data_IF_800534003553
#
_entry.id   IF_800534003553
#
_cell.length_a   1.000
_cell.length_b   1.000
_cell.length_c   1.000
_cell.angle_alpha   90.00
_cell.angle_beta   90.00
_cell.angle_gamma   90.00
#
_symmetry.space_group_name_H-M   'P 1'
#
loop_
_entity.id
_entity.type
_entity.pdbx_description
1 polymer ?
#
# COMPACT_ATOMS: atom_id res chain seq x y z
N UNK A 1 36.32 -23.75 -4.69
CA UNK A 1 35.55 -22.85 -3.55
C UNK A 1 34.02 -22.93 -4.50
N UNK A 2 33.06 -23.79 -4.16
CA UNK A 2 31.80 -24.44 -4.16
C UNK A 2 31.18 -23.07 -3.76
N UNK A 3 30.75 -22.22 -4.22
CA UNK A 3 29.28 -21.02 -4.21
C UNK A 3 28.27 -21.92 -4.88
N UNK A 4 27.51 -22.39 -2.97
CA UNK A 4 26.27 -22.80 -3.02
C UNK A 4 25.49 -22.08 -3.80
N UNK A 5 24.83 -22.74 -4.91
CA UNK A 5 23.29 -22.33 -5.35
C UNK A 5 22.31 -21.30 -4.67
N UNK A 6 22.42 -20.39 -4.60
CA UNK A 6 21.31 -19.26 -3.73
C UNK A 6 19.95 -20.42 -3.71
N UNK A 7 19.25 -20.81 -2.79
CA UNK A 7 17.77 -21.32 -2.94
C UNK A 7 16.60 -20.42 -3.93
N UNK A 8 15.95 -21.32 -4.36
CA UNK A 8 14.83 -20.70 -5.16
C UNK A 8 14.18 -19.18 -3.98
N UNK A 9 14.30 -19.43 -2.81
CA UNK A 9 13.34 -18.51 -1.49
C UNK A 9 14.47 -17.34 -2.16
N UNK A 10 15.39 -17.22 -1.91
CA UNK A 10 16.47 -16.24 -2.13
C UNK A 10 16.72 -15.63 -3.46
N UNK A 11 16.68 -16.03 -4.29
CA UNK A 11 16.66 -15.65 -5.53
C UNK A 11 15.60 -14.97 -5.81
N UNK A 12 14.55 -15.18 -5.25
CA UNK A 12 12.89 -14.37 -5.46
C UNK A 12 12.59 -13.50 -4.50
N UNK A 13 13.23 -13.79 -3.29
CA UNK A 13 12.76 -13.39 -1.86
C UNK A 13 14.51 -12.75 -1.66
N UNK A 14 15.27 -11.85 -1.45
CA UNK A 14 16.71 -11.23 -1.61
C UNK A 14 16.11 -10.53 0.27
N UNK A 15 17.37 -10.50 1.40
CA UNK A 15 16.87 -9.97 2.07
C UNK A 15 17.01 -8.03 1.75
N UNK A 16 15.81 -7.32 2.64
CA UNK A 16 15.82 -5.97 2.56
C UNK A 16 16.36 -5.25 3.06
N UNK A 17 16.63 -4.01 3.35
CA UNK A 17 17.17 -3.06 4.19
C UNK A 17 15.79 -2.77 4.88
N UNK A 18 15.88 -2.35 5.77
CA UNK A 18 14.99 -1.50 6.60
C UNK A 18 14.86 -0.33 6.65
N UNK A 19 13.75 0.55 6.51
CA UNK A 19 14.00 2.07 7.07
C UNK A 19 13.47 2.47 8.44
N UNK A 20 14.67 3.39 8.68
CA UNK A 20 14.99 4.12 9.69
C UNK A 20 13.10 4.66 10.34
N UNK A 21 12.93 4.82 11.66
CA UNK A 21 11.68 5.84 11.85
C UNK A 21 11.69 7.43 11.68
N UNK A 22 13.07 7.44 11.04
CA UNK A 22 12.64 9.47 10.74
C UNK A 22 12.40 8.95 8.78
N UNK A 23 12.86 7.76 8.33
CA UNK A 23 12.17 7.32 7.08
C UNK A 23 10.90 7.09 7.26
N UNK A 24 10.75 6.51 8.13
CA UNK A 24 8.94 5.89 8.06
C UNK A 24 8.21 6.99 8.31
N UNK A 25 8.37 8.34 9.45
CA UNK A 25 7.75 9.37 9.90
C UNK A 25 7.57 10.17 8.63
N UNK A 26 8.74 10.58 7.67
CA UNK A 26 8.89 11.47 6.14
C UNK A 26 7.75 10.62 5.47
N UNK A 27 8.11 9.71 5.41
CA UNK A 27 7.22 9.24 4.34
C UNK A 27 5.10 8.58 5.01
N UNK A 28 5.27 8.72 5.83
CA UNK A 28 3.83 9.00 6.22
C UNK A 28 3.29 10.38 6.04
N UNK A 29 3.76 11.26 6.51
CA UNK A 29 4.06 12.51 6.35
C UNK A 29 3.74 12.95 5.04
N UNK A 30 4.54 12.78 4.00
CA UNK A 30 3.96 12.54 2.39
C UNK A 30 2.81 11.79 1.88
N UNK A 31 2.59 11.04 2.48
CA UNK A 31 1.05 10.15 2.43
C UNK A 31 -0.08 10.91 3.09
N UNK A 32 -0.02 11.43 3.98
CA UNK A 32 -0.91 12.09 4.75
C UNK A 32 -1.00 13.42 4.04
N UNK A 33 0.10 14.35 3.43
CA UNK A 33 -0.27 15.30 2.72
C UNK A 33 -0.89 15.12 1.18
N UNK A 34 -0.50 14.17 0.53
CA UNK A 34 -1.14 13.81 -1.08
C UNK A 34 -2.51 13.45 -0.27
N UNK A 35 -3.18 12.78 0.28
CA UNK A 35 -4.11 12.49 1.13
C UNK A 35 -4.96 14.00 1.94
N UNK A 36 -4.33 14.92 1.88
CA UNK A 36 -4.52 15.80 2.40
C UNK A 36 -5.50 16.84 1.51
N UNK A 37 -4.58 16.94 0.27
CA UNK A 37 -4.37 17.85 -0.67
C UNK A 37 -5.39 17.27 -1.37
N UNK A 38 -5.46 15.54 -1.90
CA UNK A 38 -6.67 15.53 -2.66
C UNK A 38 -8.20 15.30 -1.98
N UNK A 39 -8.04 15.46 -0.70
CA UNK A 39 -9.20 15.85 0.24
C UNK A 39 -9.83 17.15 -0.26
N UNK A 40 -8.88 17.81 -0.14
CA UNK A 40 -9.26 19.78 0.09
C UNK A 40 -9.31 20.18 -1.79
N UNK A 41 -8.53 20.03 -2.37
CA UNK A 41 -8.76 20.32 -3.34
C UNK A 41 -9.14 19.52 -4.85
N UNK A 42 -9.77 18.39 -4.38
CA UNK A 42 -9.91 17.52 -5.66
C UNK A 42 -11.07 16.93 -5.35
N UNK A 43 -11.92 16.97 -3.70
CA UNK A 43 -12.86 16.84 -2.99
C UNK A 43 -13.02 14.79 -3.15
N UNK A 44 -11.52 14.48 -3.15
CA UNK A 44 -11.30 12.83 -3.17
C UNK A 44 -11.66 12.62 -1.96
N UNK A 45 -11.90 10.85 -1.66
CA UNK A 45 -12.19 10.09 0.02
C UNK A 45 -10.79 10.32 0.32
N UNK A 46 -11.02 10.20 1.86
CA UNK A 46 -9.26 10.23 2.41
C UNK A 46 -8.48 8.70 2.35
N UNK A 47 -8.34 8.29 1.10
CA UNK A 47 -7.37 7.06 1.22
C UNK A 47 -6.25 7.69 -0.37
N UNK A 48 -5.49 7.53 0.61
CA UNK A 48 -4.30 7.60 -0.55
C UNK A 48 -3.16 6.65 -0.17
N UNK A 49 -2.01 6.90 -1.14
CA UNK A 49 -0.51 5.54 -1.17
C UNK A 49 0.62 6.30 -1.79
N UNK A 50 1.42 6.14 -1.31
CA UNK A 50 2.77 6.59 -2.25
C UNK A 50 3.90 4.90 -1.68
N UNK A 51 4.56 4.85 -2.88
CA UNK A 51 5.70 3.80 -3.55
C UNK A 51 6.33 4.74 -3.40
N UNK A 52 7.52 4.03 -2.15
CA UNK A 52 9.33 4.45 -1.73
C UNK A 52 10.19 3.36 -2.34
N UNK A 53 10.83 3.86 -2.82
CA UNK A 53 12.13 3.07 -3.76
C UNK A 53 12.91 2.25 -2.66
N UNK A 54 13.63 1.19 -2.94
CA UNK A 54 14.78 0.54 -1.83
C UNK A 54 15.72 1.28 -1.20
N UNK A 55 15.65 2.84 -1.24
CA UNK A 55 16.70 3.64 -0.55
C UNK A 55 15.93 4.09 0.48
N UNK A 56 15.02 3.55 0.53
CA UNK A 56 13.66 4.46 1.67
C UNK A 56 13.58 6.10 1.79
N UNK A 57 14.08 6.09 0.58
CA UNK A 57 13.53 8.20 0.27
C UNK A 57 12.85 8.78 -0.98
N UNK A 58 13.30 7.42 -1.93
CA UNK A 58 12.53 8.00 -3.89
C UNK A 58 11.19 7.65 -3.26
N UNK A 59 10.18 8.71 -3.61
CA UNK A 59 8.93 8.62 -4.31
C UNK A 59 9.19 7.98 -5.91
N UNK A 60 8.48 7.03 -5.74
CA UNK A 60 8.54 6.42 -7.64
C UNK A 60 7.33 6.56 -7.84
N UNK A 61 5.76 6.10 -7.00
CA UNK A 61 4.96 6.38 -7.44
C UNK A 61 3.50 6.98 -6.20
N UNK A 62 2.60 7.57 -6.61
CA UNK A 62 1.45 8.16 -6.00
C UNK A 62 0.01 7.90 -6.65
N UNK A 63 -0.67 7.93 -5.37
CA UNK A 63 -2.42 7.19 -5.76
C UNK A 63 -3.41 7.83 -4.94
N UNK A 64 -4.62 7.81 -5.45
CA UNK A 64 -5.56 8.30 -4.61
C UNK A 64 -6.89 7.39 -4.77
N UNK A 65 -7.56 7.02 -3.63
CA UNK A 65 -9.10 6.31 -4.15
C UNK A 65 -9.48 6.94 -5.49
N UNK A 66 -10.24 6.42 -6.28
CA UNK A 66 -10.83 7.01 -7.28
C UNK A 66 -12.59 6.80 -7.34
N UNK A 67 -12.47 5.57 -6.92
CA UNK A 67 -14.00 4.71 -6.95
C UNK A 67 -13.88 3.82 -5.98
N UNK A 68 -15.22 2.78 -5.49
CA UNK A 68 -15.62 2.14 -4.59
C UNK A 68 -14.52 0.93 -4.57
N UNK A 69 -14.47 0.56 -6.06
CA UNK A 69 -13.28 -0.43 -6.33
C UNK A 69 -11.75 -0.18 -6.88
N UNK A 70 -11.84 1.14 -6.72
CA UNK A 70 -10.46 1.62 -7.40
C UNK A 70 -9.77 2.14 -5.94
N UNK A 71 -9.53 1.28 -4.98
CA UNK A 71 -8.38 1.89 -4.00
C UNK A 71 -7.13 2.05 -3.99
N UNK A 72 -6.79 3.24 -3.59
CA UNK A 72 -5.65 3.93 -3.59
C UNK A 72 -4.38 3.19 -4.02
N UNK A 73 -4.49 1.76 -3.25
CA UNK A 73 -3.12 0.81 -2.42
C UNK A 73 -3.22 -0.05 -3.76
N UNK A 74 -4.36 -0.34 -4.50
CA UNK A 74 -4.54 -1.63 -5.65
C UNK A 74 -4.33 -1.12 -6.53
N UNK A 75 -4.77 0.87 -7.04
CA UNK A 75 -4.40 1.22 -8.16
C UNK A 75 -3.12 1.09 -8.28
N UNK A 76 -2.51 1.94 -7.36
CA UNK A 76 -0.97 1.97 -7.29
C UNK A 76 -0.45 0.81 -7.15
N UNK A 77 -0.47 -0.55 -6.33
CA UNK A 77 0.22 -1.68 -7.23
C UNK A 77 0.13 -2.39 -8.15
N UNK A 78 -1.11 -2.03 -8.93
CA UNK A 78 -1.47 -2.39 -10.22
C UNK A 78 -0.63 -1.45 -11.53
N UNK A 79 -0.31 -0.18 -10.81
CA UNK A 79 0.53 0.51 -11.64
C UNK A 79 1.89 0.31 -11.68
N UNK A 80 2.31 0.19 -10.31
CA UNK A 80 3.45 -0.64 -10.11
C UNK A 80 4.25 -1.81 -10.84
N UNK A 81 3.16 -2.61 -10.46
CA UNK A 81 3.55 -4.03 -11.31
C UNK A 81 4.07 -3.29 -13.04
N UNK A 82 3.76 -2.31 -13.87
CA UNK A 82 3.07 -2.37 -14.96
C UNK A 82 5.19 -1.73 -15.05
N UNK A 83 5.27 -0.92 -14.34
CA UNK A 83 6.85 0.25 -14.18
C UNK A 83 7.76 -0.58 -13.84
N UNK A 84 7.78 -1.50 -12.97
CA UNK A 84 8.81 -2.11 -12.19
C UNK A 84 9.21 -3.81 -12.23
N UNK A 85 10.05 -3.95 -12.08
CA UNK A 85 10.51 -5.79 -12.13
C UNK A 85 9.97 -6.25 -10.40
N UNK A 86 9.73 -7.34 -10.09
CA UNK A 86 8.93 -8.03 -9.43
C UNK A 86 10.31 -8.23 -8.44
N UNK A 87 11.58 -8.34 -8.80
CA UNK A 87 12.72 -7.98 -7.89
C UNK A 87 12.97 -6.67 -7.51
N UNK A 88 12.69 -5.75 -8.16
CA UNK A 88 12.54 -4.69 -7.86
C UNK A 88 11.46 -3.98 -6.35
N UNK A 89 10.37 -4.34 -6.97
CA UNK A 89 9.49 -4.18 -5.97
C UNK A 89 9.40 -5.10 -5.09
N UNK A 90 9.80 -5.86 -4.60
CA UNK A 90 10.25 -6.66 -3.23
C UNK A 90 11.21 -5.80 -2.54
N UNK A 91 12.12 -5.14 -2.87
CA UNK A 91 12.65 -3.98 -2.41
C UNK A 91 12.03 -2.92 -1.79
N UNK A 92 10.72 -2.64 -2.61
CA UNK A 92 10.30 -1.74 -2.21
C UNK A 92 9.14 -1.27 -0.91
N UNK A 93 8.70 0.05 -0.80
CA UNK A 93 8.01 0.12 0.48
C UNK A 93 6.80 1.17 -0.07
N UNK A 94 5.29 0.32 -0.08
CA UNK A 94 4.14 1.13 0.02
C UNK A 94 3.59 1.68 1.51
N UNK A 95 3.45 2.78 1.40
CA UNK A 95 3.13 4.03 2.74
C UNK A 95 1.55 4.05 2.25
N UNK A 96 0.59 3.63 2.98
CA UNK A 96 -0.88 4.03 2.69
C UNK A 96 -1.56 4.46 3.94
N UNK A 97 -2.22 5.47 3.86
CA UNK A 97 -2.79 5.74 5.09
C UNK A 97 -3.91 5.35 5.51
N UNK A 98 -4.13 4.35 5.12
CA UNK A 98 -4.93 3.32 6.40
C UNK A 98 -4.59 1.58 5.95
N UNK A 99 -4.50 0.92 7.10
CA UNK A 99 -4.48 -0.52 6.97
C UNK A 99 -5.04 -1.09 4.94
N UNK A 100 -4.68 -1.72 4.47
CA UNK A 100 -5.07 -2.10 3.00
C UNK A 100 -6.03 -3.34 3.23
N UNK A 101 -7.28 -2.88 2.60
CA UNK A 101 -8.41 -4.05 2.71
C UNK A 101 -8.19 -5.08 1.80
N UNK A 102 -8.78 -6.61 2.40
CA UNK A 102 -8.49 -7.74 1.70
C UNK A 102 -7.97 -7.62 0.51
N UNK A 103 -8.56 -6.70 -1.12
CA UNK A 103 -8.71 -6.68 -2.42
C UNK A 103 -6.65 -5.93 -2.38
N UNK A 104 -6.73 -5.19 -1.58
CA UNK A 104 -5.79 -4.42 -1.79
C UNK A 104 -4.46 -4.96 -1.38
N UNK A 105 -4.61 -5.71 -0.19
CA UNK A 105 -3.25 -6.75 0.63
C UNK A 105 -2.91 -7.56 -0.24
N UNK A 106 -4.32 -8.51 -0.80
CA UNK A 106 -3.92 -8.97 -2.26
C UNK A 106 -3.34 -8.46 -3.29
N UNK A 107 -3.75 -7.41 -3.60
CA UNK A 107 -3.47 -6.61 -4.94
C UNK A 107 -1.57 -6.69 -4.85
N UNK A 108 -1.03 -5.93 -3.41
CA UNK A 108 0.14 -5.77 -3.56
C UNK A 108 0.95 -6.85 -3.15
N UNK A 109 0.54 -7.95 -2.46
CA UNK A 109 1.35 -9.36 -2.25
C UNK A 109 1.33 -9.62 -3.92
N UNK A 110 0.62 -10.09 -4.87
CA UNK A 110 0.68 -10.25 -6.66
C UNK A 110 1.72 -9.21 -7.30
N UNK A 111 1.88 -7.67 -7.01
CA UNK A 111 2.62 -7.37 -7.24
C UNK A 111 4.03 -6.84 -7.18
N UNK A 112 4.21 -7.93 -5.97
CA UNK A 112 5.88 -8.61 -5.31
C UNK A 112 5.75 -7.22 -4.42
N UNK A 113 5.04 -6.30 -3.85
CA UNK A 113 5.89 -5.21 -3.20
C UNK A 113 6.49 -5.90 -1.70
N UNK A 114 7.08 -5.72 -1.55
CA UNK A 114 7.82 -6.31 -0.23
C UNK A 114 7.38 -5.81 1.07
N UNK A 115 7.25 -4.84 1.16
CA UNK A 115 6.91 -3.43 2.57
C UNK A 115 5.70 -2.98 2.35
N UNK A 116 4.96 -3.12 3.49
CA UNK A 116 3.34 -2.21 3.53
C UNK A 116 3.71 -0.99 4.68
N UNK A 117 3.43 0.44 4.58
CA UNK A 117 3.48 0.90 6.45
C UNK A 117 2.19 1.37 5.85
N UNK A 118 1.25 1.16 6.95
CA UNK A 118 0.25 1.74 7.37
C UNK A 118 -0.50 3.09 8.14
N UNK A 119 -1.09 4.00 8.33
CA UNK A 119 -1.36 4.93 9.28
C UNK A 119 -1.91 4.87 10.44
N UNK A 120 -2.98 3.81 9.89
CA UNK A 120 -3.93 3.70 10.99
C UNK A 120 -4.43 2.15 10.30
N UNK A 121 -5.03 1.18 11.61
CA UNK A 121 -5.74 0.23 11.23
C UNK A 121 -7.27 0.39 10.93
N UNK A 122 -7.72 -0.64 10.49
CA UNK A 122 -9.26 -0.55 9.77
C UNK A 122 -10.25 -1.03 11.11
N UNK A 123 -9.82 -1.27 12.18
CA UNK A 123 -10.25 -1.50 13.58
C UNK A 123 -10.59 0.22 13.55
N UNK A 124 -9.72 0.82 13.88
CA UNK A 124 -9.25 1.96 13.63
C UNK A 124 -10.16 3.42 12.88
N UNK A 125 -10.22 3.04 11.26
CA UNK A 125 -11.43 3.21 10.74
C UNK A 125 -12.37 3.17 11.31
N UNK A 126 -13.03 2.15 11.17
CA UNK A 126 -14.25 1.56 11.54
C UNK A 126 -14.90 2.53 12.83
N UNK A 127 -14.21 2.42 13.73
CA UNK A 127 -14.42 3.26 15.06
C UNK A 127 -14.72 5.02 14.64
N UNK A 128 -13.75 5.67 13.58
CA UNK A 128 -14.19 6.72 13.01
C UNK A 128 -15.24 7.66 11.98
N UNK A 129 -15.77 5.70 11.01
CA UNK A 129 -16.59 6.33 10.12
C UNK A 129 -17.68 6.06 11.05
N UNK A 130 -17.89 5.36 11.41
CA UNK A 130 -19.07 4.48 12.51
C UNK A 130 -19.39 3.22 11.38
N UNK A 131 -19.88 2.43 11.62
CA UNK A 131 -20.76 1.18 10.87
C UNK A 131 -21.59 1.90 9.81
N UNK A 132 -20.70 1.73 8.59
CA UNK A 132 -21.22 1.89 7.29
C UNK A 132 -21.75 0.80 6.53
N UNK A 133 -23.24 0.53 6.16
CA UNK A 133 -23.78 -0.32 5.76
C UNK A 133 -24.75 -1.32 6.70
N UNK A 134 -25.45 -0.45 7.55
CA UNK A 134 -27.00 -0.84 8.40
C UNK A 134 -27.86 -1.02 7.08
N UNK A 135 -27.89 -2.24 6.78
CA UNK A 135 -29.16 -2.83 5.78
C UNK A 135 -29.06 -2.68 4.62
N UNK A 136 -27.73 -3.78 3.53
CA UNK A 136 -28.12 -4.55 2.59
C UNK A 136 -26.38 -5.16 1.95
N UNK A 137 -26.94 -6.33 1.42
CA UNK A 137 -26.10 -7.03 0.18
C UNK A 137 -26.05 -8.34 1.10
N UNK A 138 -25.04 -8.32 2.03
CA UNK A 138 -25.35 -9.36 2.92
C UNK A 138 -26.81 -10.51 3.75
N UNK A 139 -26.98 -9.13 4.17
CA UNK A 139 -28.78 -9.46 4.24
C UNK A 139 -29.57 -9.78 3.31
N UNK A 140 -29.14 -9.92 1.81
CA UNK A 140 -30.22 -10.00 0.69
C UNK A 140 -29.74 -11.18 0.07
N UNK A 141 -28.09 -11.66 0.40
CA UNK A 141 -27.39 -12.73 0.13
C UNK A 141 -27.86 -13.84 0.59
N UNK A 142 -28.44 -13.86 1.90
CA UNK A 142 -28.65 -14.55 2.77
C UNK A 142 -27.45 -15.42 3.54
N UNK A 143 -26.46 -14.91 3.60
CA UNK A 143 -25.10 -15.20 5.03
C UNK A 143 -25.00 -15.13 5.67
#
# INVERSE_FOLDING_TARGET
MSSATPSIAEEFFPPRTQPTQAQIDTNMQAVLTLQTTARSLHAKRPFAGILIGPDHTTLLLSHTSLSHVEHAEASLARLAAKHFSQHYLWQCTMYSTWEPCAMCAATCYWANIGRVVFGASNETLLRVTGEGNQGEFWDAVGV
#
